data_IF_965166598921
#
_entry.id   IF_965166598921
#
_cell.length_a   1.000
_cell.length_b   1.000
_cell.length_c   1.000
_cell.angle_alpha   90.00
_cell.angle_beta   90.00
_cell.angle_gamma   90.00
#
_symmetry.space_group_name_H-M   'P 1'
#
loop_
_entity.id
_entity.type
_entity.pdbx_description
1 polymer ?
#
# COMPACT_ATOMS: atom_id res chain seq x y z
N UNK A 1 10.68 48.17 11.95
CA UNK A 1 9.70 47.45 12.66
C UNK A 1 9.44 46.32 11.47
N UNK A 2 10.02 45.16 11.55
CA UNK A 2 9.06 43.96 11.95
C UNK A 2 7.47 43.55 10.90
N UNK A 3 8.13 42.24 10.12
CA UNK A 3 7.90 41.24 10.79
C UNK A 3 8.45 40.17 9.68
N UNK A 4 9.12 39.12 10.40
CA UNK A 4 9.65 38.07 9.80
C UNK A 4 8.46 36.94 9.71
N UNK A 5 8.03 36.59 8.82
CA UNK A 5 7.20 35.07 8.94
C UNK A 5 8.05 34.15 8.18
N UNK A 6 8.64 33.07 9.26
CA UNK A 6 9.35 32.29 8.81
C UNK A 6 8.57 31.25 8.48
N UNK A 7 8.81 30.83 6.87
CA UNK A 7 8.30 29.22 6.41
C UNK A 7 9.58 28.69 7.17
N UNK A 8 8.99 27.83 8.71
CA UNK A 8 9.71 26.37 8.18
C UNK A 8 9.33 25.49 7.46
N UNK A 9 9.86 25.61 6.04
CA UNK A 9 10.45 24.40 5.42
C UNK A 9 10.52 23.05 6.56
N UNK A 10 9.76 22.27 6.84
CA UNK A 10 9.70 21.06 7.60
C UNK A 10 10.81 20.35 6.85
N UNK A 11 11.65 20.28 7.36
CA UNK A 11 12.88 19.16 6.78
C UNK A 11 12.47 18.26 7.09
N UNK A 12 12.19 17.46 6.23
CA UNK A 12 11.99 16.02 5.66
C UNK A 12 13.88 15.66 5.34
N UNK A 13 14.06 15.81 6.94
CA UNK A 13 15.86 15.36 7.09
C UNK A 13 15.76 13.71 7.00
N UNK A 14 15.21 13.16 5.80
CA UNK A 14 15.66 11.40 6.00
C UNK A 14 16.76 11.05 6.01
N UNK A 15 17.38 10.92 7.42
CA UNK A 15 18.70 10.69 7.45
C UNK A 15 18.95 9.42 7.33
N UNK A 16 19.49 9.25 6.13
CA UNK A 16 19.84 7.75 5.27
C UNK A 16 20.66 7.22 6.07
N UNK A 17 19.92 6.36 6.95
CA UNK A 17 20.63 5.57 8.33
C UNK A 17 21.13 4.65 7.32
N UNK A 18 23.02 4.25 8.14
CA UNK A 18 24.38 3.77 7.57
C UNK A 18 23.83 2.56 7.45
N UNK A 19 24.30 2.02 7.03
CA UNK A 19 24.18 0.09 6.84
C UNK A 19 24.82 -0.51 8.25
N UNK A 20 25.42 0.21 8.75
CA UNK A 20 25.74 -0.48 10.08
C UNK A 20 24.56 0.02 11.39
N UNK A 21 23.45 1.05 11.05
CA UNK A 21 22.28 1.14 11.68
C UNK A 21 21.45 0.01 11.20
N UNK A 22 21.46 -0.28 10.10
CA UNK A 22 20.69 -1.43 9.41
C UNK A 22 21.08 -3.15 10.01
N UNK A 23 22.24 -3.40 10.03
CA UNK A 23 22.88 -4.20 10.92
C UNK A 23 22.20 -4.49 12.14
N UNK A 24 23.08 -3.41 12.88
CA UNK A 24 22.23 -3.20 14.23
C UNK A 24 20.78 -3.51 14.87
N UNK A 25 19.87 -2.71 13.80
CA UNK A 25 18.66 -3.72 14.46
C UNK A 25 18.44 -5.05 13.68
N UNK A 26 18.75 -5.22 12.93
CA UNK A 26 18.96 -6.92 12.04
C UNK A 26 19.47 -7.65 13.43
N UNK A 27 20.83 -6.87 14.19
CA UNK A 27 20.69 -8.23 15.10
C UNK A 27 20.08 -8.41 16.05
N UNK A 28 19.41 -7.23 17.00
CA UNK A 28 18.29 -7.02 17.18
C UNK A 28 16.86 -7.90 17.60
N UNK A 29 16.65 -7.85 16.52
CA UNK A 29 15.61 -8.89 15.99
C UNK A 29 15.62 -10.09 15.62
N UNK A 30 17.47 -10.84 15.45
CA UNK A 30 17.51 -11.90 15.21
C UNK A 30 16.58 -13.36 16.09
N UNK A 31 16.52 -12.58 17.11
CA UNK A 31 16.06 -13.60 18.33
C UNK A 31 14.05 -13.92 17.67
N UNK A 32 13.77 -13.03 16.90
CA UNK A 32 12.14 -13.28 16.46
C UNK A 32 12.45 -12.83 14.82
N UNK A 33 12.40 -14.20 14.42
CA UNK A 33 13.06 -14.41 12.42
C UNK A 33 11.41 -13.34 11.98
N UNK A 34 10.27 -13.99 12.62
CA UNK A 34 9.31 -13.26 11.77
C UNK A 34 9.30 -11.56 11.85
N UNK A 35 9.15 -11.13 13.03
CA UNK A 35 9.77 -9.94 13.00
C UNK A 35 10.60 -9.64 12.30
N UNK A 36 11.85 -9.83 12.17
CA UNK A 36 12.78 -9.76 11.50
C UNK A 36 12.43 -9.69 9.99
N UNK A 37 11.45 -10.85 9.35
CA UNK A 37 10.71 -10.70 8.08
C UNK A 37 10.04 -9.41 7.44
N UNK A 38 8.83 -8.81 8.59
CA UNK A 38 8.45 -8.24 8.13
C UNK A 38 9.30 -6.19 7.94
N UNK A 39 10.12 -6.64 9.06
CA UNK A 39 11.33 -5.40 9.26
C UNK A 39 11.78 -5.03 7.61
N UNK A 40 12.16 -6.29 7.46
CA UNK A 40 13.22 -6.78 6.54
C UNK A 40 12.20 -6.35 5.11
N UNK A 41 11.21 -7.20 4.77
CA UNK A 41 10.35 -6.52 3.86
C UNK A 41 10.04 -4.64 3.67
N UNK A 42 9.79 -4.14 4.96
CA UNK A 42 9.56 -2.71 5.19
C UNK A 42 10.69 -2.08 4.41
N UNK A 43 11.70 -2.37 4.91
CA UNK A 43 13.31 -1.47 4.59
C UNK A 43 14.31 -1.90 3.47
N UNK A 44 13.09 -2.97 2.40
CA UNK A 44 14.46 -3.16 1.14
C UNK A 44 15.13 -4.21 1.39
N UNK A 45 15.27 -4.64 2.22
CA UNK A 45 16.03 -5.77 2.81
C UNK A 45 16.12 -6.99 1.82
N UNK A 46 16.63 -7.48 0.75
CA UNK A 46 16.38 -8.15 -0.28
C UNK A 46 16.54 -9.42 0.21
N UNK A 47 17.80 -9.43 0.50
CA UNK A 47 18.98 -10.26 0.93
C UNK A 47 18.52 -11.16 2.40
N UNK A 48 18.06 -9.73 3.23
CA UNK A 48 17.38 -10.84 4.23
C UNK A 48 16.15 -11.38 4.08
N UNK A 49 15.44 -11.31 3.46
CA UNK A 49 13.78 -11.62 2.99
C UNK A 49 14.25 -13.23 2.26
N UNK A 50 15.26 -13.02 1.42
CA UNK A 50 15.23 -14.44 0.50
C UNK A 50 16.37 -15.65 1.32
N UNK A 51 17.02 -15.35 2.15
CA UNK A 51 17.91 -15.65 3.43
C UNK A 51 16.77 -15.81 4.00
N UNK A 52 15.77 -15.62 4.93
CA UNK A 52 15.05 -16.08 5.84
C UNK A 52 13.78 -16.49 5.17
N UNK A 53 13.17 -16.76 4.18
CA UNK A 53 12.65 -17.67 3.59
C UNK A 53 12.92 -18.88 3.06
N UNK A 54 14.26 -19.02 2.98
CA UNK A 54 15.34 -20.19 1.93
C UNK A 54 15.33 -21.23 3.07
N UNK A 55 15.91 -20.59 4.38
CA UNK A 55 16.52 -21.48 5.68
C UNK A 55 15.16 -21.67 6.57
N UNK A 56 13.95 -21.26 5.76
CA UNK A 56 12.89 -21.37 6.20
C UNK A 56 12.45 -21.08 8.08
N UNK A 57 13.21 -19.72 8.24
CA UNK A 57 13.54 -19.56 9.79
C UNK A 57 12.00 -18.74 9.93
N UNK A 58 11.61 -17.98 9.29
CA UNK A 58 9.76 -17.53 9.02
C UNK A 58 9.08 -17.94 8.32
N UNK A 59 7.89 -18.16 8.74
CA UNK A 59 6.71 -18.46 7.75
C UNK A 59 6.55 -16.67 6.67
N UNK A 60 6.43 -16.77 4.93
CA UNK A 60 6.10 -15.67 4.36
C UNK A 60 5.27 -15.22 5.15
N UNK A 61 4.19 -15.44 5.34
CA UNK A 61 2.87 -14.91 5.61
C UNK A 61 3.03 -14.87 7.42
N UNK A 62 4.08 -14.67 7.81
CA UNK A 62 4.26 -13.90 9.12
C UNK A 62 3.22 -12.86 9.83
N UNK A 63 2.83 -12.79 10.96
CA UNK A 63 2.12 -11.90 11.62
C UNK A 63 2.73 -11.37 12.37
N UNK A 64 2.58 -9.53 12.57
CA UNK A 64 2.44 -8.89 13.62
C UNK A 64 1.13 -9.02 15.04
N UNK A 65 1.22 -8.22 15.68
CA UNK A 65 0.32 -7.86 16.42
C UNK A 65 -1.14 -7.50 15.72
N UNK A 66 -0.78 -6.63 15.15
CA UNK A 66 -1.82 -5.82 14.01
C UNK A 66 -2.31 -6.76 12.82
N UNK A 67 -1.70 -8.21 12.60
CA UNK A 67 -1.72 -9.20 11.82
C UNK A 67 -1.97 -8.24 9.59
N UNK A 68 -0.63 -7.67 9.99
CA UNK A 68 0.40 -7.18 8.95
C UNK A 68 0.69 -8.34 8.38
N UNK A 69 1.28 -8.39 7.15
CA UNK A 69 2.22 -9.63 6.81
C UNK A 69 3.01 -8.78 5.98
N UNK A 70 4.69 -9.55 5.59
CA UNK A 70 5.39 -8.88 5.41
C UNK A 70 5.08 -8.29 3.95
N UNK A 71 4.84 -8.52 3.20
CA UNK A 71 3.55 -7.87 1.73
C UNK A 71 2.63 -6.61 1.79
N UNK A 72 2.26 -6.21 3.16
CA UNK A 72 1.81 -5.23 3.53
C UNK A 72 2.87 -4.41 3.76
N UNK A 73 3.62 -4.64 4.35
CA UNK A 73 4.62 -4.12 4.57
C UNK A 73 5.47 -3.58 3.51
N UNK A 74 6.09 -4.32 2.76
CA UNK A 74 6.69 -4.29 1.58
C UNK A 74 5.84 -3.36 0.87
N UNK A 75 4.20 -3.48 0.54
CA UNK A 75 3.21 -2.32 -0.44
C UNK A 75 3.10 -1.37 0.09
N UNK A 76 3.43 -1.04 1.78
CA UNK A 76 3.55 0.34 2.74
C UNK A 76 4.81 1.40 1.93
N UNK A 77 5.97 0.70 2.04
CA UNK A 77 7.29 1.36 1.13
C UNK A 77 7.45 1.16 -0.07
N UNK A 78 6.57 0.48 -0.64
CA UNK A 78 6.84 0.50 -2.06
C UNK A 78 7.92 -0.27 -2.61
N UNK A 79 8.21 -1.15 -1.94
CA UNK A 79 9.24 -2.14 -2.05
C UNK A 79 9.32 -3.53 -3.36
N UNK A 80 9.11 -2.93 -4.58
CA UNK A 80 8.39 -3.49 -5.96
C UNK A 80 9.47 -5.48 -5.52
N UNK A 81 10.51 -4.94 -5.53
CA UNK A 81 11.00 -6.37 -5.66
C UNK A 81 11.15 -6.95 -4.47
N UNK A 82 10.68 -6.17 -3.29
CA UNK A 82 10.83 -7.92 -1.87
C UNK A 82 9.32 -7.80 -2.59
N UNK A 83 8.45 -7.17 -2.93
CA UNK A 83 6.71 -7.75 -2.55
C UNK A 83 6.98 -8.72 -3.81
N UNK A 84 7.53 -8.65 -5.24
CA UNK A 84 8.02 -10.20 -5.96
C UNK A 84 7.99 -11.53 -5.66
N UNK A 85 9.64 -11.20 -4.44
CA UNK A 85 9.92 -11.97 -3.77
C UNK A 85 9.21 -12.90 -3.11
N UNK A 86 8.17 -11.64 -2.44
CA UNK A 86 7.53 -12.22 -1.31
C UNK A 86 6.37 -13.52 -1.86
N UNK A 87 5.66 -12.97 -2.87
CA UNK A 87 4.17 -13.25 -3.75
C UNK A 87 5.20 -14.87 -4.61
N UNK A 88 6.25 -14.80 -5.12
CA UNK A 88 7.24 -16.26 -5.79
C UNK A 88 7.63 -16.78 -4.40
N UNK A 89 7.42 -16.38 -2.99
CA UNK A 89 7.80 -17.56 -2.25
C UNK A 89 6.48 -18.29 -1.48
N UNK A 90 5.34 -17.38 -2.21
CA UNK A 90 3.32 -17.87 -1.56
C UNK A 90 2.66 -17.13 -0.97
N UNK A 91 3.70 -15.71 -0.82
CA UNK A 91 2.77 -14.73 0.29
C UNK A 91 1.17 -14.28 -0.78
N UNK A 92 0.84 -14.75 0.81
CA UNK A 92 -1.16 -14.58 0.20
C UNK A 92 -1.43 -12.95 -0.22
N UNK A 93 -1.60 -12.54 -1.22
CA UNK A 93 -1.81 -10.98 -1.62
C UNK A 93 -3.55 -10.88 -1.29
N UNK A 94 -4.38 -11.62 -0.56
CA UNK A 94 -5.42 -11.21 0.02
C UNK A 94 -5.12 -11.24 1.32
N UNK A 95 -4.39 -11.49 2.25
CA UNK A 95 -4.34 -11.21 3.50
C UNK A 95 -4.45 -10.35 4.21
N UNK A 96 -5.90 -10.49 5.20
CA UNK A 96 -6.50 -9.24 5.86
C UNK A 96 -5.43 -8.89 7.28
N UNK A 97 -5.54 -7.33 7.54
CA UNK A 97 -5.08 -7.06 8.97
C UNK A 97 -6.39 -7.27 9.74
N UNK A 98 -6.02 -6.90 10.95
CA UNK A 98 -7.21 -6.80 12.03
C UNK A 98 -8.12 -5.81 11.28
N UNK A 99 -7.78 -4.67 10.76
CA UNK A 99 -8.96 -3.93 10.38
C UNK A 99 -9.32 -4.01 8.58
N UNK A 100 -9.26 -5.22 8.49
CA UNK A 100 -9.57 -6.04 7.30
C UNK A 100 -8.77 -5.32 6.02
N UNK A 101 -7.66 -4.73 6.44
CA UNK A 101 -6.94 -4.29 4.97
C UNK A 101 -6.03 -5.26 4.40
N UNK A 102 -5.90 -4.87 3.00
CA UNK A 102 -5.24 -5.99 2.30
C UNK A 102 -4.10 -5.36 1.65
N UNK A 103 -2.85 -5.95 1.16
CA UNK A 103 -1.81 -5.18 0.96
C UNK A 103 -2.27 -4.49 -0.35
N UNK A 104 -2.71 -4.53 -1.07
CA UNK A 104 -3.68 -3.07 -1.93
C UNK A 104 -4.17 -2.03 -1.39
N UNK A 105 -4.57 -2.22 -0.27
CA UNK A 105 -5.10 -0.81 0.31
C UNK A 105 -3.82 -0.24 1.23
N UNK A 106 -2.73 -1.04 1.55
CA UNK A 106 -1.71 -0.55 1.91
C UNK A 106 -0.71 0.13 0.95
N UNK A 107 -0.76 -0.14 -0.30
CA UNK A 107 -0.37 0.27 -1.73
C UNK A 107 -0.65 1.38 -2.00
N UNK A 108 -2.08 1.17 -2.31
CA UNK A 108 -3.07 2.91 -2.27
C UNK A 108 -2.85 3.67 -1.40
N UNK A 109 -2.78 3.71 -0.05
CA UNK A 109 -2.34 4.32 0.89
C UNK A 109 -1.56 5.19 0.66
N UNK A 110 -0.67 4.86 0.63
CA UNK A 110 0.96 5.46 0.62
C UNK A 110 1.09 5.43 -1.36
N UNK A 111 0.32 5.72 -2.23
CA UNK A 111 0.75 5.84 -3.36
C UNK A 111 1.51 5.16 -3.92
N UNK A 112 1.39 3.85 -4.14
CA UNK A 112 2.73 3.14 -4.24
C UNK A 112 2.40 2.31 -5.72
N UNK A 113 2.19 3.35 -6.64
CA UNK A 113 1.55 2.81 -7.91
C UNK A 113 1.67 1.72 -8.63
N UNK A 114 3.32 1.55 -8.77
CA UNK A 114 4.08 0.01 -9.30
C UNK A 114 4.00 -0.90 -8.49
N UNK A 115 3.58 -0.88 -7.03
CA UNK A 115 3.29 -2.41 -6.14
C UNK A 115 1.93 -2.56 -6.34
N UNK A 116 0.66 -1.83 -6.30
CA UNK A 116 -0.64 -1.58 -6.65
C UNK A 116 -0.87 -2.35 -8.33
N UNK A 117 0.02 -2.07 -9.04
CA UNK A 117 -0.02 -3.09 -10.29
C UNK A 117 0.31 -3.97 -10.27
N UNK A 118 1.57 -4.12 -9.49
CA UNK A 118 1.71 -5.82 -9.44
C UNK A 118 0.96 -6.69 -9.00
N UNK A 119 0.33 -5.97 -7.71
CA UNK A 119 -0.57 -6.17 -6.84
C UNK A 119 -2.10 -7.31 -7.94
N UNK A 120 -2.92 -6.07 -8.33
CA UNK A 120 -3.67 -6.33 -9.28
C UNK A 120 -3.41 -7.50 -10.41
N UNK A 121 -2.32 -7.51 -11.23
CA UNK A 121 -1.41 -8.36 -12.09
C UNK A 121 -1.63 -9.95 -11.41
N UNK A 122 -1.23 -9.92 -9.69
CA UNK A 122 -1.26 -11.14 -8.89
C UNK A 122 -2.39 -11.56 -8.64
N UNK A 123 -3.89 -10.74 -9.18
CA UNK A 123 -5.22 -11.06 -9.14
C UNK A 123 -5.51 -10.75 -7.50
N UNK A 124 -5.41 -9.94 -7.10
CA UNK A 124 -5.02 -8.53 -5.78
C UNK A 124 -7.10 -7.88 -6.07
N UNK A 125 -7.75 -8.49 -5.12
CA UNK A 125 -9.25 -7.81 -5.33
C UNK A 125 -9.06 -6.96 -5.08
N UNK A 126 -9.82 -5.97 -6.39
CA UNK A 126 -9.61 -4.33 -6.42
C UNK A 126 -10.92 -4.13 -5.56
N UNK A 127 -11.57 -4.69 -5.04
CA UNK A 127 -12.97 -4.14 -4.68
C UNK A 127 -13.03 -5.05 -3.37
N UNK A 128 -11.60 -5.40 -2.67
CA UNK A 128 -11.65 -5.76 -1.08
C UNK A 128 -11.94 -4.79 -0.43
N UNK A 129 -12.80 -5.08 0.57
CA UNK A 129 -13.25 -4.02 1.97
C UNK A 129 -13.00 -4.35 3.02
N UNK A 130 -12.22 -3.13 3.77
CA UNK A 130 -11.78 -2.72 4.84
C UNK A 130 -13.06 -3.30 5.84
N UNK A 131 -12.95 -3.39 7.09
CA UNK A 131 -14.16 -2.99 8.30
C UNK A 131 -15.38 -1.78 7.94
N UNK A 132 -14.54 -1.14 7.53
CA UNK A 132 -15.38 0.58 7.25
C UNK A 132 -16.07 0.44 5.86
N UNK A 133 -15.75 -0.85 5.25
CA UNK A 133 -16.01 -0.89 4.08
C UNK A 133 -15.98 0.03 2.68
N UNK A 134 -14.79 0.39 3.04
CA UNK A 134 -13.87 1.36 2.05
C UNK A 134 -12.84 0.53 1.15
N UNK A 135 -12.90 0.60 -0.04
CA UNK A 135 -12.31 -0.29 -1.14
C UNK A 135 -10.64 0.69 -1.39
N UNK A 136 -9.83 -0.01 -1.69
CA UNK A 136 -8.61 0.72 -2.49
C UNK A 136 -8.84 2.23 -3.49
N UNK A 137 -9.48 1.64 -3.83
CA UNK A 137 -10.56 3.14 -4.53
C UNK A 137 -10.82 4.51 -3.74
N UNK A 138 -11.61 4.01 -2.65
CA UNK A 138 -11.89 4.89 -1.48
C UNK A 138 -10.83 5.51 -0.96
N UNK A 139 -9.61 4.73 -0.60
CA UNK A 139 -7.99 4.94 0.39
C UNK A 139 -7.54 6.21 -0.62
N UNK A 140 -7.51 5.88 -1.94
CA UNK A 140 -6.93 6.52 -3.06
C UNK A 140 -7.53 7.56 -2.84
N UNK A 141 -8.58 8.00 -3.10
CA UNK A 141 -9.67 9.21 -3.29
C UNK A 141 -9.37 10.09 -1.86
N UNK A 142 -9.44 9.33 -0.91
CA UNK A 142 -9.30 10.52 -0.19
C UNK A 142 -7.70 10.73 0.84
N UNK A 143 -6.64 9.71 0.59
CA UNK A 143 -5.58 10.26 0.43
C UNK A 143 -4.58 10.95 -0.90
N UNK A 144 -5.44 11.62 -1.53
CA UNK A 144 -5.20 12.46 -2.54
C UNK A 144 -4.03 11.39 -3.76
N UNK A 145 -4.26 10.22 -3.85
CA UNK A 145 -2.87 9.42 -4.69
C UNK A 145 -3.04 10.48 -6.40
N UNK A 146 -1.70 9.79 -6.82
CA UNK A 146 -1.34 10.29 -8.06
C UNK A 146 -2.38 9.73 -9.05
N UNK A 147 -2.82 10.76 -10.08
CA UNK A 147 -3.85 10.17 -11.51
C UNK A 147 -3.14 9.14 -11.80
N UNK A 148 -2.09 8.67 -12.01
CA UNK A 148 -1.65 7.38 -12.55
C UNK A 148 -2.18 6.24 -11.68
N UNK A 149 -2.25 6.17 -10.13
CA UNK A 149 -3.29 5.03 -9.36
C UNK A 149 -4.36 5.15 -9.37
N UNK A 150 -5.05 6.12 -9.73
CA UNK A 150 -6.55 6.08 -9.96
C UNK A 150 -6.77 5.74 -11.23
N UNK A 151 -6.13 5.97 -12.54
CA UNK A 151 -6.30 5.38 -13.57
C UNK A 151 -6.05 3.87 -13.38
N UNK A 152 -4.91 3.54 -13.10
CA UNK A 152 -4.96 1.74 -12.23
C UNK A 152 -5.56 1.12 -12.05
N UNK A 153 -6.56 1.60 -10.90
CA UNK A 153 -7.41 1.52 -10.27
C UNK A 153 -8.95 1.52 -11.28
N UNK A 154 -9.47 2.26 -12.06
CA UNK A 154 -10.54 2.66 -12.97
C UNK A 154 -10.64 2.00 -13.64
N UNK A 155 -9.22 1.72 -14.99
CA UNK A 155 -8.81 1.12 -15.97
C UNK A 155 -8.66 -0.47 -15.69
N UNK A 156 -9.03 -0.58 -14.63
CA UNK A 156 -9.48 -2.38 -13.91
C UNK A 156 -10.85 -2.84 -14.48
N UNK A 157 -11.22 -3.38 -15.45
CA UNK A 157 -12.85 -3.83 -16.12
C UNK A 157 -13.92 -4.26 -14.89
N UNK A 158 -13.15 -4.95 -14.19
CA UNK A 158 -14.06 -5.33 -12.30
C UNK A 158 -14.26 -4.26 -11.50
N UNK A 159 -13.58 -2.87 -11.59
CA UNK A 159 -13.92 -2.18 -10.39
C UNK A 159 -15.06 -1.64 -10.50
N UNK A 160 -15.59 -1.53 -9.22
CA UNK A 160 -16.94 -1.07 -9.13
C UNK A 160 -17.04 0.46 -8.05
N UNK A 161 -16.68 1.41 -9.09
CA UNK A 161 -16.67 2.64 -8.40
C UNK A 161 -17.73 3.43 -7.70
N UNK A 162 -19.01 2.20 -7.46
CA UNK A 162 -20.17 3.04 -6.88
C UNK A 162 -20.46 2.22 -5.54
N UNK A 163 -19.37 1.02 -5.25
CA UNK A 163 -19.21 0.75 -3.64
C UNK A 163 -19.50 1.87 -3.01
N UNK A 164 -19.96 1.95 -1.61
CA UNK A 164 -20.10 3.08 -0.54
C UNK A 164 -19.72 2.01 0.80
N UNK A 165 -19.16 2.99 1.20
CA UNK A 165 -18.31 3.08 2.73
C UNK A 165 -19.80 2.65 3.35
N UNK A 166 -18.96 2.55 4.80
CA UNK A 166 -19.69 2.57 6.42
C UNK A 166 -21.13 3.90 6.25
N UNK A 167 -20.44 5.19 5.90
CA UNK A 167 -21.22 6.26 5.42
C UNK A 167 -21.77 6.62 4.47
N UNK A 168 -22.47 5.29 3.54
CA UNK A 168 -23.04 5.52 2.62
C UNK A 168 -22.00 6.95 1.31
N UNK A 169 -20.87 6.60 1.44
CA UNK A 169 -20.36 7.58 0.52
C UNK A 169 -19.21 6.78 -0.63
N UNK A 170 -19.32 7.09 -1.72
CA UNK A 170 -18.40 6.69 -2.59
C UNK A 170 -17.42 7.00 -2.90
N UNK A 171 -16.27 6.51 -3.55
CA UNK A 171 -14.75 7.20 -3.18
C UNK A 171 -14.70 8.39 -4.14
N UNK A 172 -15.93 8.78 -5.37
CA UNK A 172 -16.08 9.86 -5.58
C UNK A 172 -16.59 11.03 -4.44
N UNK A 173 -17.48 10.44 -3.77
CA UNK A 173 -18.23 11.18 -3.05
C UNK A 173 -17.10 11.60 -1.56
N UNK A 174 -16.30 10.89 -1.50
CA UNK A 174 -14.96 11.29 -0.92
C UNK A 174 -13.89 12.47 -1.50
N UNK A 175 -13.94 12.08 -2.65
CA UNK A 175 -12.89 13.07 -3.35
C UNK A 175 -13.43 14.59 -3.74
N UNK A 176 -15.23 14.51 -3.43
CA UNK A 176 -15.49 16.13 -3.25
C UNK A 176 -14.79 16.93 -2.47
N UNK A 177 -14.39 16.55 -1.13
CA UNK A 177 -13.58 17.11 0.22
C UNK A 177 -12.34 17.39 -0.54
N UNK A 178 -11.85 16.98 -1.67
CA UNK A 178 -10.38 17.32 -1.99
C UNK A 178 -10.16 17.47 -3.73
N UNK A 179 -9.21 18.32 -3.59
CA UNK A 179 -8.51 19.37 -5.08
C UNK A 179 -8.75 17.67 -5.99
N UNK A 180 -8.51 16.40 -5.64
CA UNK A 180 -8.79 15.48 -6.74
C UNK A 180 -9.65 15.45 -6.89
N UNK A 181 -10.84 15.94 -6.98
CA UNK A 181 -12.56 15.84 -7.29
C UNK A 181 -12.67 15.55 -9.16
N UNK A 182 -11.80 16.48 -9.26
CA UNK A 182 -12.31 17.07 -10.42
C UNK A 182 -11.48 15.93 -11.70
N UNK A 183 -10.21 15.47 -11.48
CA UNK A 183 -10.17 14.71 -12.34
C UNK A 183 -10.42 13.00 -11.87
N UNK A 184 -10.81 12.85 -10.81
CA UNK A 184 -10.90 11.43 -10.80
C UNK A 184 -12.60 11.12 -10.84
N UNK A 185 -13.75 12.56 -10.90
CA UNK A 185 -15.08 12.72 -12.16
C UNK A 185 -14.58 12.16 -13.59
N UNK A 186 -13.51 12.83 -13.94
CA UNK A 186 -13.42 12.65 -15.72
C UNK A 186 -12.95 11.27 -15.78
N UNK A 187 -11.88 10.65 -14.91
CA UNK A 187 -11.85 9.62 -15.18
C UNK A 187 -12.62 8.40 -14.80
N UNK A 188 -13.71 8.50 -13.94
CA UNK A 188 -14.98 8.11 -13.50
C UNK A 188 -15.95 8.18 -14.68
N UNK A 189 -16.32 9.60 -15.07
CA UNK A 189 -17.02 9.37 -16.38
C UNK A 189 -16.78 8.77 -17.68
N UNK A 190 -15.63 8.74 -18.22
CA UNK A 190 -14.55 8.08 -19.15
C UNK A 190 -14.41 6.15 -18.84
N UNK A 191 -14.62 6.27 -17.64
CA UNK A 191 -14.68 4.36 -17.35
C UNK A 191 -16.32 4.02 -17.84
N UNK A 192 -16.96 4.98 -17.54
CA UNK A 192 -18.41 4.58 -17.68
C UNK A 192 -18.79 4.73 -19.54
N UNK A 193 -18.46 5.55 -19.52
CA UNK A 193 -18.42 5.92 -21.22
C UNK A 193 -18.15 4.41 -21.98
N UNK A 194 -16.76 4.64 -21.56
CA UNK A 194 -16.35 3.28 -22.25
C UNK A 194 -16.77 1.96 -22.43
N UNK A 195 -17.75 1.74 -21.35
CA UNK A 195 -18.68 0.64 -20.91
C UNK A 195 -20.13 0.47 -21.92
N UNK A 196 -20.57 1.94 -21.94
CA UNK A 196 -21.34 2.05 -23.26
C UNK A 196 -21.56 1.72 -24.75
N UNK A 197 -21.97 0.93 -25.23
CA UNK A 197 -21.54 0.74 -26.17
C UNK A 197 -22.07 1.91 -27.30
#
# INVERSE_FOLDING_TARGET
>A
QSCRSGQSDEDDDEQERSEEWYEMQEKKMEKNPEKLLLWAAENNRLSTVKRLLSDKLAPVNARDEDQYTPLHRAAYSGHLDVAHELVAQGADVHAQTVDGWTPLHSACKWNNTKVAAFLLQQGADINAQTNGLLTPLHIAAGNKNSRETLELLLMNRYVKPDLKNNLDETALDIARRTDIYHYLFEIVEDCINAVSP
#
